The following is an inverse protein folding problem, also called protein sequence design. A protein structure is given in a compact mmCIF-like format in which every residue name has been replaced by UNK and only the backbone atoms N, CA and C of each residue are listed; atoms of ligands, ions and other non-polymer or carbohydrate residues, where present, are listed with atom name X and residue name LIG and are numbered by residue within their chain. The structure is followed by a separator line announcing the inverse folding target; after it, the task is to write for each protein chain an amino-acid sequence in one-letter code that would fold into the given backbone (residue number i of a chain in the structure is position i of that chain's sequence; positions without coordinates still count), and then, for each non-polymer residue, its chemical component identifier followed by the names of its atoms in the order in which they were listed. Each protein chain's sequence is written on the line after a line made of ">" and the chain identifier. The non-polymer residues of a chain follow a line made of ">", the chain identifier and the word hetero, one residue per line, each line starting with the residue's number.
data_IF_373929212322
#
_entry.id   IF_373929212322
#
_cell.length_a   1.000
_cell.length_b   1.000
_cell.length_c   1.000
_cell.angle_alpha   90.00
_cell.angle_beta   90.00
_cell.angle_gamma   90.00
#
_symmetry.space_group_name_H-M   'P 1'
#
loop_
_entity.id
_entity.type
_entity.pdbx_description
1 polymer ?
#
# COMPACT_ATOMS: atom_id res chain seq x y z
N UNK A 1 4.97 5.52 -8.58
CA UNK A 1 6.00 5.12 -8.08
C UNK A 1 6.89 6.39 -6.78
N UNK A 2 6.96 7.26 -7.19
CA UNK A 2 7.35 8.21 -6.12
C UNK A 2 6.42 8.85 -5.25
N UNK A 3 4.87 9.26 -6.24
CA UNK A 3 3.88 9.74 -5.48
C UNK A 3 3.83 8.39 -3.98
N UNK A 4 3.82 7.65 -4.30
CA UNK A 4 3.34 6.20 -3.50
C UNK A 4 4.20 6.74 -2.14
N UNK A 5 6.44 6.43 -2.56
CA UNK A 5 6.67 6.60 -1.50
C UNK A 5 6.28 8.19 -0.15
N UNK A 6 5.83 9.25 -1.66
CA UNK A 6 5.47 10.46 -0.72
C UNK A 6 5.08 10.25 0.08
N UNK A 7 3.54 9.54 -0.51
CA UNK A 7 1.77 9.17 0.65
C UNK A 7 2.68 8.40 1.80
N UNK A 8 3.45 7.53 1.61
CA UNK A 8 3.66 6.76 2.47
C UNK A 8 5.05 7.69 3.89
N UNK A 9 5.75 8.84 3.34
CA UNK A 9 6.38 9.42 4.25
C UNK A 9 5.26 10.39 5.08
N UNK A 10 4.14 11.23 4.17
CA UNK A 10 3.25 12.05 4.75
C UNK A 10 3.09 11.22 6.21
N UNK A 11 1.97 9.60 5.18
CA UNK A 11 1.33 9.27 6.00
C UNK A 11 2.02 8.63 8.00
N UNK A 12 3.70 8.04 7.75
CA UNK A 12 4.31 7.96 8.53
C UNK A 12 4.40 9.31 9.85
N UNK A 13 4.94 10.64 9.18
CA UNK A 13 5.09 11.80 9.57
C UNK A 13 3.66 12.05 10.51
N UNK A 14 2.33 11.48 10.25
CA UNK A 14 1.24 11.70 10.33
C UNK A 14 0.82 11.15 11.19
N UNK A 15 1.81 9.78 12.02
CA UNK A 15 1.54 8.74 12.96
C UNK A 15 0.64 7.89 12.44
N UNK A 16 0.67 7.38 11.32
CA UNK A 16 -0.61 6.16 10.63
C UNK A 16 0.70 4.99 10.47
N UNK A 17 -0.23 3.93 10.83
CA UNK A 17 0.69 2.92 10.63
C UNK A 17 -0.91 1.77 9.54
N UNK A 18 -0.17 0.64 9.18
CA UNK A 18 -0.71 -0.09 8.51
C UNK A 18 -0.85 -1.92 9.66
N UNK A 19 -2.22 -2.38 9.68
CA UNK A 19 -2.19 -3.28 10.43
C UNK A 19 -1.50 -4.16 10.38
N UNK A 20 -0.63 -4.98 11.09
CA UNK A 20 0.30 -5.96 11.07
C UNK A 20 0.30 -7.20 9.81
N UNK A 21 -0.97 -8.03 10.07
CA UNK A 21 -1.97 -8.35 8.93
C UNK A 21 -2.03 -8.56 7.88
N UNK A 22 -1.79 -7.41 7.46
CA UNK A 22 -1.81 -6.99 6.22
C UNK A 22 -0.90 -7.32 5.36
N UNK A 23 -0.79 -7.98 4.52
CA UNK A 23 0.67 -8.44 3.85
C UNK A 23 0.55 -7.45 2.29
N UNK A 24 1.69 -6.71 2.31
CA UNK A 24 1.90 -5.54 1.80
C UNK A 24 3.49 -6.11 1.30
N UNK A 25 3.81 -5.39 -0.34
CA UNK A 25 4.88 -6.06 -0.52
C UNK A 25 4.97 -4.93 -1.68
N UNK A 26 6.72 -4.09 -2.17
CA UNK A 26 6.94 -3.44 -3.19
C UNK A 26 7.98 -4.56 -4.30
N UNK A 27 7.55 -4.97 -5.62
CA UNK A 27 7.84 -5.54 -6.74
C UNK A 27 8.32 -4.83 -7.56
N UNK A 28 9.25 -4.20 -7.84
CA UNK A 28 9.71 -2.96 -8.57
C UNK A 28 10.13 -3.58 -9.74
N UNK A 29 9.49 -3.06 -11.40
CA UNK A 29 10.19 -4.09 -12.70
C UNK A 29 11.21 -3.97 -12.79
N UNK A 30 12.18 -2.65 -12.47
CA UNK A 30 13.12 -2.50 -12.71
C UNK A 30 14.44 -1.92 -11.63
N UNK A 31 15.72 -2.32 -11.24
CA UNK A 31 16.34 -1.19 -9.93
C UNK A 31 16.19 0.25 -10.00
N UNK A 32 15.79 0.89 -11.73
CA UNK A 32 15.68 2.44 -11.39
C UNK A 32 14.74 2.91 -10.68
N UNK A 33 14.06 2.20 -10.44
CA UNK A 33 12.54 2.40 -9.75
C UNK A 33 12.82 2.33 -8.08
N UNK A 34 13.74 1.40 -7.90
CA UNK A 34 14.55 1.63 -6.03
C UNK A 34 15.77 2.86 -6.09
N UNK A 35 16.27 3.22 -7.50
CA UNK A 35 17.56 3.90 -7.35
C UNK A 35 16.57 5.27 -7.26
N UNK A 36 15.33 5.36 -7.94
CA UNK A 36 14.77 7.20 -7.86
C UNK A 36 13.88 7.25 -6.29
N UNK A 37 13.75 5.87 -5.54
CA UNK A 37 12.97 5.98 -4.67
C UNK A 37 13.98 5.94 -3.29
N UNK A 38 15.42 5.76 -3.54
CA UNK A 38 16.48 6.13 -2.98
C UNK A 38 17.00 7.42 -2.65
N UNK A 39 17.31 7.62 -3.63
CA UNK A 39 17.83 9.37 -4.13
C UNK A 39 16.27 10.33 -3.73
N UNK A 40 14.99 9.99 -3.75
CA UNK A 40 14.30 10.87 -3.51
C UNK A 40 14.13 10.76 -1.58
N UNK A 41 14.59 9.41 -0.84
CA UNK A 41 14.67 9.72 1.06
C UNK A 41 13.24 9.08 0.72
N UNK A 42 12.43 8.15 0.17
CA UNK A 42 11.38 7.79 0.70
C UNK A 42 11.20 6.18 0.56
N UNK A 43 12.33 5.34 0.77
CA UNK A 43 12.32 3.99 0.78
C UNK A 43 12.05 3.69 2.48
N UNK A 44 12.48 4.40 2.98
CA UNK A 44 12.47 4.33 4.66
C UNK A 44 10.99 4.28 5.26
N UNK A 45 10.01 5.33 4.14
CA UNK A 45 8.84 5.15 4.71
C UNK A 45 7.86 4.16 4.36
N UNK A 46 7.92 3.43 2.95
CA UNK A 46 7.71 2.36 2.69
C UNK A 46 8.11 1.82 3.41
N UNK A 47 9.36 1.09 3.61
CA UNK A 47 9.71 0.07 4.47
C UNK A 47 8.92 -0.10 6.30
N UNK A 48 8.73 0.92 6.44
CA UNK A 48 8.16 1.09 7.94
C UNK A 48 6.61 0.93 7.92
N UNK A 49 6.28 0.73 6.21
CA UNK A 49 4.59 0.67 6.10
C UNK A 49 4.52 -0.99 5.70
N UNK A 50 5.56 -1.43 6.19
CA UNK A 50 5.72 -3.21 5.46
C UNK A 50 5.67 -3.26 3.81
N UNK A 51 6.10 -2.09 2.96
CA UNK A 51 6.85 -2.05 1.80
C UNK A 51 7.82 -2.26 1.09
N UNK A 52 8.19 -3.44 2.19
CA UNK A 52 9.94 -3.84 1.26
C UNK A 52 9.83 -4.23 0.45
N UNK A 53 11.46 -4.25 -0.42
CA UNK A 53 11.57 -4.69 -1.81
C UNK A 53 11.81 -5.86 -1.74
N UNK A 54 10.47 -7.11 -2.25
CA UNK A 54 10.53 -8.40 -2.07
C UNK A 54 11.16 -8.92 -3.10
N UNK A 55 11.34 -8.55 -4.18
CA UNK A 55 11.89 -8.65 -5.19
C UNK A 55 12.03 -7.90 -6.68
N UNK A 56 12.91 -8.19 -7.65
CA UNK A 56 12.42 -7.64 -9.38
C UNK A 56 11.90 -8.49 -10.18
N UNK A 57 10.15 -7.81 -10.70
CA UNK A 57 9.71 -9.24 -11.65
C UNK A 57 8.23 -8.71 -11.66
N UNK A 58 7.52 -9.74 -12.22
CA UNK A 58 6.08 -9.91 -12.00
C UNK A 58 5.49 -10.26 -10.58
N UNK A 59 5.89 -10.84 -9.98
CA UNK A 59 5.68 -11.48 -8.43
C UNK A 59 3.98 -11.60 -8.34
N UNK A 60 3.44 -11.06 -7.58
CA UNK A 60 1.60 -10.62 -7.03
C UNK A 60 0.84 -10.69 -8.59
N UNK A 61 1.35 -9.47 -9.33
CA UNK A 61 0.57 -9.64 -10.97
C UNK A 61 0.33 -10.49 -11.49
N UNK A 62 1.63 -11.74 -11.45
CA UNK A 62 0.93 -13.16 -11.95
C UNK A 62 0.66 -13.77 -11.00
N UNK A 63 0.18 -13.55 -9.59
CA UNK A 63 0.08 -14.63 -9.10
C UNK A 63 0.53 -15.34 -7.89
N UNK A 64 2.14 -14.70 -7.92
CA UNK A 64 3.39 -15.22 -7.03
C UNK A 64 3.48 -14.41 -6.36
N UNK A 65 2.38 -14.30 -5.21
CA UNK A 65 1.67 -13.51 -3.95
C UNK A 65 2.56 -14.28 -2.72
N UNK A 66 2.60 -15.53 -3.02
CA UNK A 66 3.08 -16.63 -2.18
C UNK A 66 2.05 -16.34 -0.75
N UNK A 67 2.54 -17.23 0.63
CA UNK A 67 0.96 -17.67 1.43
C UNK A 67 0.46 -15.95 2.36
N UNK A 68 -0.63 -16.20 2.81
CA UNK A 68 -0.73 -15.04 3.75
C UNK A 68 -0.58 -16.22 5.34
N UNK A 69 -0.69 -15.41 6.24
CA UNK A 69 -0.37 -16.50 7.45
C UNK A 69 -1.57 -17.04 7.78
N UNK A 70 -1.26 -18.25 8.55
CA UNK A 70 -2.25 -19.54 8.62
C UNK A 70 -3.58 -18.62 9.65
N UNK A 71 -3.29 -17.85 10.82
CA UNK A 71 -4.33 -17.54 11.22
C UNK A 71 -5.08 -17.04 10.51
N UNK A 72 -5.05 -16.16 9.77
CA UNK A 72 -5.80 -15.04 8.45
C UNK A 72 -6.20 -16.24 7.72
N UNK A 73 -5.41 -16.93 7.04
CA UNK A 73 -6.32 -18.07 6.19
C UNK A 73 -7.40 -19.01 7.07
N UNK A 74 -6.92 -19.36 7.97
CA UNK A 74 -8.33 -19.96 8.87
C UNK A 74 -9.22 -18.94 9.15
N UNK A 75 -9.73 -17.62 9.58
CA UNK A 75 -10.32 -17.01 9.98
C UNK A 75 -11.55 -16.31 8.60
N UNK A 76 -10.53 -16.50 7.55
CA UNK A 76 -11.09 -16.18 6.07
C UNK A 76 -12.25 -17.42 6.00
N UNK A 77 -11.49 -18.63 5.82
CA UNK A 77 -12.05 -20.04 5.33
C UNK A 77 -13.46 -20.52 6.59
N UNK A 78 -12.76 -20.27 7.81
CA UNK A 78 -13.87 -20.74 8.69
C UNK A 78 -15.56 -19.86 8.57
N UNK A 79 -14.81 -18.20 8.50
CA UNK A 79 -16.42 -17.23 8.51
C UNK A 79 -16.94 -16.97 7.01
N UNK A 80 -16.00 -17.66 6.33
CA UNK A 80 -16.60 -17.65 4.39
C UNK A 80 -16.19 -15.98 4.40
N UNK A 81 -15.39 -15.28 4.26
CA UNK A 81 -15.63 -14.15 4.38
C UNK A 81 -14.58 -13.57 2.78
N UNK A 82 -15.57 -12.31 2.23
CA UNK A 82 -14.90 -11.81 1.15
C UNK A 82 -13.89 -11.00 1.24
N UNK A 83 -12.43 -11.66 0.92
CA UNK A 83 -11.06 -10.95 1.46
C UNK A 83 -10.56 -10.10 0.26
N UNK A 84 -10.25 -8.68 0.25
CA UNK A 84 -9.44 -8.17 -1.40
C UNK A 84 -8.25 -8.05 -1.03
N UNK A 85 -7.68 -8.37 -2.24
CA UNK A 85 -6.57 -8.23 -3.16
C UNK A 85 -6.80 -6.57 -3.15
N UNK A 86 -5.81 -5.83 -3.23
CA UNK A 86 -5.55 -4.18 -4.03
C UNK A 86 -4.51 -4.27 -4.31
N UNK A 87 -4.10 -4.06 -5.99
CA UNK A 87 -2.78 -4.32 -6.70
C UNK A 87 -2.66 -3.50 -7.25
N UNK A 88 -1.47 -2.43 -7.53
CA UNK A 88 -0.96 -1.74 -8.92
C UNK A 88 -0.70 -2.59 -10.39
N UNK A 89 -0.98 -3.50 -10.74
CA UNK A 89 -1.22 -4.55 -11.73
C UNK A 89 -2.05 -4.06 -12.61
N UNK A 90 -2.20 -5.06 -14.13
CA UNK A 90 -3.44 -4.99 -15.20
C UNK A 90 -4.46 -6.18 -15.18
N UNK A 91 -4.36 -7.36 -13.98
CA UNK A 91 -5.30 -8.05 -13.82
C UNK A 91 -5.98 -8.52 -12.32
N UNK A 92 -7.30 -8.60 -12.28
CA UNK A 92 -7.96 -8.98 -11.10
C UNK A 92 -8.67 -10.03 -10.89
N UNK A 93 -8.97 -11.16 -11.86
CA UNK A 93 -9.53 -12.07 -12.12
C UNK A 93 -9.67 -12.76 -10.62
N UNK A 94 -10.71 -13.78 -9.94
CA UNK A 94 -11.08 -14.66 -9.34
C UNK A 94 -10.03 -15.49 -9.22
N UNK A 95 -9.43 -15.84 -8.24
CA UNK A 95 -8.00 -16.82 -7.87
C UNK A 95 -7.14 -16.62 -8.06
N UNK A 96 -6.65 -15.50 -9.27
CA UNK A 96 -5.52 -15.31 -9.96
C UNK A 96 -4.66 -14.28 -9.09
N UNK A 97 -5.01 -13.88 -8.39
CA UNK A 97 -3.85 -12.94 -7.16
C UNK A 97 -3.57 -13.43 -6.24
N UNK A 98 -4.53 -14.29 -5.51
CA UNK A 98 -4.26 -15.12 -4.07
C UNK A 98 -5.83 -16.16 -4.02
N UNK A 99 -5.47 -17.23 -3.56
CA UNK A 99 -6.73 -18.00 -3.30
C UNK A 99 -7.49 -17.95 -2.59
N UNK A 100 -7.20 -16.94 -1.31
CA UNK A 100 -8.22 -16.64 -0.32
C UNK A 100 -8.43 -15.06 -0.32
N UNK A 101 -8.21 -14.41 -2.04
CA UNK A 101 -9.20 -13.03 -2.11
C UNK A 101 -10.10 -13.58 -3.36
N UNK A 102 -10.96 -13.59 -2.59
CA UNK A 102 -12.12 -13.28 -3.79
C UNK A 102 -12.73 -12.21 -4.28
N UNK A 103 -12.28 -10.75 -3.85
CA UNK A 103 -11.96 -9.51 -4.01
C UNK A 103 -10.96 -8.92 -4.57
N UNK A 104 -10.84 -8.46 -5.78
CA UNK A 104 -9.75 -7.81 -6.23
C UNK A 104 -9.30 -6.44 -7.28
N UNK A 105 -8.62 -5.49 -6.95
CA UNK A 105 -8.87 -3.88 -6.83
C UNK A 105 -7.61 -3.97 -7.89
N UNK A 106 -7.81 -3.02 -9.21
CA UNK A 106 -6.46 -2.27 -9.50
C UNK A 106 -6.56 -1.08 -8.71
N UNK A 107 -5.61 -0.81 -8.57
CA UNK A 107 -5.89 0.81 -8.02
C UNK A 107 -4.02 1.40 -8.43
N UNK A 108 -3.95 2.67 -8.50
CA UNK A 108 -2.75 3.36 -8.46
C UNK A 108 -1.86 2.66 -7.56
N UNK A 109 -0.43 3.22 -7.55
CA UNK A 109 0.51 2.84 -6.20
C UNK A 109 0.13 3.94 -4.80
N UNK A 110 -0.24 4.84 -5.35
CA UNK A 110 -0.88 5.79 -4.06
C UNK A 110 -2.10 4.96 -3.13
N UNK A 111 -3.34 4.45 -4.33
CA UNK A 111 -4.51 4.01 -3.45
C UNK A 111 -3.90 2.38 -3.19
N UNK A 112 -3.09 1.83 -3.23
CA UNK A 112 -2.61 0.69 -2.84
C UNK A 112 -2.40 1.03 -1.57
N UNK A 113 -1.44 2.01 -1.31
CA UNK A 113 -0.61 1.83 0.26
C UNK A 113 -1.91 2.95 0.95
N UNK A 114 -3.41 3.73 0.58
CA UNK A 114 -4.35 4.44 0.96
C UNK A 114 -4.97 3.59 1.73
N UNK A 115 -5.60 2.27 0.32
CA UNK A 115 -6.38 0.82 1.14
C UNK A 115 -5.81 0.38 2.10
N UNK A 116 -3.84 -0.12 2.11
CA UNK A 116 -3.58 -0.84 3.24
C UNK A 116 -3.59 0.10 4.27
N UNK A 117 -3.77 0.82 4.48
CA UNK A 117 -2.92 1.92 6.15
C UNK A 117 -5.00 1.78 6.36
N UNK A 118 -5.83 1.90 5.48
CA UNK A 118 -7.32 1.71 6.11
C UNK A 118 -7.81 0.35 6.75
N UNK A 119 -6.97 -0.35 5.55
CA UNK A 119 -7.48 -1.93 5.70
C UNK A 119 -8.67 -2.46 5.28
N UNK A 120 -9.21 -2.07 4.88
CA UNK A 120 -10.55 -2.31 4.22
C UNK A 120 -10.98 -1.25 3.08
N UNK A 121 -11.98 -2.06 1.91
CA UNK A 121 -11.91 -1.70 0.38
C UNK A 121 -13.20 -0.27 -0.10
N UNK A 122 -14.47 -1.00 1.49
CA UNK A 122 -15.06 -0.41 1.54
C UNK A 122 -15.51 1.33 2.41
N UNK A 123 -14.31 2.01 2.19
CA UNK A 123 -14.10 3.32 2.80
C UNK A 123 -14.13 4.32 1.89
N UNK A 124 -15.26 5.52 2.65
CA UNK A 124 -15.26 6.46 1.73
C UNK A 124 -14.55 7.58 2.48
N UNK A 125 -13.05 7.77 0.85
CA UNK A 125 -12.36 8.90 1.47
C UNK A 125 -12.65 9.88 1.35
N UNK A 126 -13.41 10.45 1.32
CA UNK A 126 -14.66 12.10 1.82
C UNK A 126 -14.84 12.09 2.64
N UNK A 127 -15.13 11.27 3.82
CA UNK A 127 -16.28 11.01 4.52
C UNK A 127 -14.97 10.48 5.98
N UNK A 128 -14.52 9.77 5.92
CA UNK A 128 -13.70 8.67 6.84
C UNK A 128 -12.67 8.97 6.79
N UNK A 129 -12.10 8.93 7.92
CA UNK A 129 -10.31 9.14 8.21
C UNK A 129 -9.68 7.87 7.63
N UNK A 130 -8.73 8.02 7.38
CA UNK A 130 -7.38 6.31 6.97
C UNK A 130 -7.31 6.20 8.18
N UNK A 131 -7.04 6.90 9.30
CA UNK A 131 -6.91 6.55 10.56
C UNK A 131 -6.81 7.70 11.51
N UNK A 132 -6.36 7.65 12.77
CA UNK A 132 -5.76 8.49 14.09
C UNK A 132 -4.53 8.12 14.29
N UNK A 133 -4.27 9.46 14.33
CA UNK A 133 -2.66 9.60 14.74
C UNK A 133 -2.35 9.09 16.70
N UNK A 134 -2.13 8.04 16.41
CA UNK A 134 -1.90 7.43 17.69
C UNK A 134 -1.46 8.01 18.58
N UNK A 135 -0.25 9.55 18.63
CA UNK A 135 -0.25 10.11 19.55
C UNK A 135 -1.10 11.12 20.00
N UNK A 136 -1.61 11.89 19.00
CA UNK A 136 -2.43 13.42 19.19
C UNK A 136 -3.62 12.93 18.88
N UNK A 137 -4.38 11.62 18.58
CA UNK A 137 -5.86 11.57 18.27
C UNK A 137 -6.15 12.20 16.95
N UNK A 138 -5.25 13.15 16.68
CA UNK A 138 -5.61 13.65 15.43
C UNK A 138 -6.12 12.78 14.11
N UNK A 139 -7.65 12.96 13.60
CA UNK A 139 -7.96 12.07 12.66
C UNK A 139 -7.14 12.57 11.00
N UNK A 140 -6.97 11.57 10.46
CA UNK A 140 -5.80 12.18 9.29
C UNK A 140 -6.51 11.84 7.85
N UNK A 141 -7.40 12.38 7.43
CA UNK A 141 -7.99 11.81 5.85
C UNK A 141 -6.96 11.95 4.81
N UNK A 142 -7.51 11.30 3.39
CA UNK A 142 -6.85 11.13 2.69
C UNK A 142 -6.18 12.45 1.86
N UNK A 143 -6.72 13.10 1.91
CA UNK A 143 -6.60 14.35 1.38
C UNK A 143 -5.50 14.98 2.07
N UNK A 144 -5.24 14.67 3.13
CA UNK A 144 -4.34 15.38 4.26
C UNK A 144 -2.76 15.10 3.83
N UNK A 145 -2.91 13.77 3.22
CA UNK A 145 -1.23 12.93 3.51
C UNK A 145 -1.43 12.68 1.50
N UNK A 146 -2.28 12.94 0.77
CA UNK A 146 -2.09 13.23 -0.79
C UNK A 146 -1.17 14.19 -1.21
N UNK A 147 0.12 13.47 -2.00
CA UNK A 147 1.14 14.29 -2.70
C UNK A 147 0.87 15.41 -3.55
N UNK A 148 0.76 16.36 -3.28
CA UNK A 148 0.34 18.01 -4.44
C UNK A 148 1.19 17.90 -5.52
N UNK A 149 1.04 18.52 -6.83
CA UNK A 149 2.07 18.79 -7.65
C UNK A 149 3.16 19.89 -7.16
N UNK A 150 3.05 20.82 -6.35
CA UNK A 150 4.32 21.64 -5.74
C UNK A 150 5.15 20.21 -5.05
N UNK A 151 4.74 19.05 -4.25
CA UNK A 151 5.57 18.42 -3.57
C UNK A 151 6.52 18.24 -4.46
N UNK A 152 6.04 17.34 -5.96
CA UNK A 152 7.40 16.94 -6.84
C UNK A 152 8.01 17.69 -7.32
N UNK A 153 7.61 19.08 -7.17
CA UNK A 153 8.85 20.21 -8.00
C UNK A 153 10.14 20.59 -7.50
N UNK A 154 9.79 20.45 -5.46
CA UNK A 154 10.54 20.46 -4.64
C UNK A 154 11.50 19.15 -4.76
N UNK A 155 11.36 17.68 -5.49
CA UNK A 155 12.31 16.95 -5.29
C UNK A 155 13.17 16.95 -6.31
N UNK A 156 12.80 17.86 -7.89
CA UNK A 156 13.53 17.63 -8.84
C UNK A 156 14.41 18.82 -8.31
N UNK A 157 14.26 20.02 -7.60
CA UNK A 157 15.46 21.01 -6.96
C UNK A 157 16.56 20.65 -6.70
N UNK A 158 16.41 19.24 -5.65
CA UNK A 158 17.69 18.62 -4.63
C UNK A 158 18.08 17.30 -5.23
N UNK A 159 17.59 17.04 -6.53
CA UNK A 159 17.91 15.77 -7.32
C UNK A 159 19.34 16.51 -8.37
#
# INVERSE_FOLDING_TARGET
>A
MLGAGLLAKAAVEKGLSIAPYIKTSLSPGSGVVTYYLRESGVIPYLEKLGFDIVGYGCMTCIGNSGPLEDNVVNTIEKNGLVCCGVLSGNRNFEGRIHPNTRANYLASPLLVIAYAIAGRVDIDFETEPLGVNEKTGEKVFLRDIWPSRSTFKLLKTNM
#
